data_IF_210319824785
#
_entry.id   IF_210319824785
#
_cell.length_a   1.000
_cell.length_b   1.000
_cell.length_c   1.000
_cell.angle_alpha   90.00
_cell.angle_beta   90.00
_cell.angle_gamma   90.00
#
_symmetry.space_group_name_H-M   'P 1'
#
loop_
_entity.id
_entity.type
_entity.pdbx_description
1 polymer ?
#
# COMPACT_ATOMS: atom_id res chain seq x y z
N UNK A 1 -7.91 32.66 -10.24
CA UNK A 1 -8.97 32.06 -10.41
C UNK A 1 -8.51 30.23 -11.13
N UNK A 2 -9.52 29.84 -10.81
CA UNK A 2 -9.37 28.02 -11.23
C UNK A 2 -9.29 27.95 -13.12
N UNK A 3 -8.97 28.98 -13.44
CA UNK A 3 -8.66 29.09 -14.60
C UNK A 3 -7.15 28.88 -15.43
N UNK A 4 -7.03 28.46 -16.21
CA UNK A 4 -5.70 28.67 -16.82
C UNK A 4 -5.59 29.42 -18.74
N UNK A 5 -4.55 29.97 -18.45
CA UNK A 5 -4.41 30.82 -19.95
C UNK A 5 -3.15 30.68 -20.13
N UNK A 6 -2.96 29.90 -22.00
CA UNK A 6 -2.08 29.96 -22.23
C UNK A 6 -2.02 29.98 -24.16
N UNK A 7 -1.34 31.06 -24.56
CA UNK A 7 -0.91 31.50 -25.75
C UNK A 7 -2.57 32.00 -26.33
N UNK A 8 -3.38 32.57 -25.38
CA UNK A 8 -4.98 33.03 -26.13
C UNK A 8 -5.71 31.89 -26.07
N UNK A 9 -5.39 30.97 -25.37
CA UNK A 9 -6.44 29.81 -24.85
C UNK A 9 -6.48 29.75 -23.54
N UNK A 10 -8.07 29.73 -23.41
CA UNK A 10 -8.17 29.98 -21.70
C UNK A 10 -8.90 28.42 -21.38
N UNK A 11 -8.52 27.77 -20.40
CA UNK A 11 -9.03 26.43 -19.90
C UNK A 11 -9.27 26.39 -18.91
N UNK A 12 -10.32 25.69 -18.69
CA UNK A 12 -10.82 25.18 -16.96
C UNK A 12 -10.99 23.26 -17.36
N UNK A 13 -10.61 22.67 -16.17
CA UNK A 13 -10.80 21.28 -16.37
C UNK A 13 -11.57 20.65 -14.59
N UNK A 14 -12.17 19.82 -15.14
CA UNK A 14 -12.94 19.30 -13.54
C UNK A 14 -12.94 17.83 -13.65
N UNK A 15 -12.38 17.32 -12.64
CA UNK A 15 -12.15 16.02 -12.35
C UNK A 15 -13.16 15.84 -11.01
N UNK A 16 -14.28 14.76 -11.08
CA UNK A 16 -14.75 14.30 -10.00
C UNK A 16 -14.21 12.71 -10.28
N UNK A 17 -15.49 12.02 -9.33
CA UNK A 17 -15.00 10.27 -9.31
C UNK A 17 -15.57 9.64 -10.47
N UNK A 18 -16.45 10.01 -11.10
CA UNK A 18 -17.06 9.07 -12.01
C UNK A 18 -17.03 10.36 -13.20
N UNK A 19 -16.92 11.65 -13.32
CA UNK A 19 -16.72 12.60 -14.25
C UNK A 19 -15.58 13.36 -14.64
N UNK A 20 -15.21 13.23 -15.82
CA UNK A 20 -14.23 14.46 -16.47
C UNK A 20 -15.24 15.74 -17.14
N UNK A 21 -14.51 16.79 -17.20
CA UNK A 21 -15.33 17.68 -17.72
C UNK A 21 -13.64 18.45 -18.30
N UNK A 22 -13.65 19.22 -19.38
CA UNK A 22 -12.59 20.00 -19.69
C UNK A 22 -13.30 20.94 -20.97
N UNK A 23 -13.28 22.49 -20.88
CA UNK A 23 -13.27 23.12 -21.75
C UNK A 23 -12.38 23.82 -21.71
N UNK A 24 -12.11 24.42 -23.54
CA UNK A 24 -11.48 25.28 -24.26
C UNK A 24 -11.98 26.41 -24.90
N UNK A 25 -11.75 27.39 -24.72
CA UNK A 25 -11.82 28.88 -25.38
C UNK A 25 -10.72 29.42 -25.87
N UNK A 26 -11.04 29.18 -27.30
CA UNK A 26 -9.87 29.44 -28.42
C UNK A 26 -10.51 31.06 -29.29
N UNK A 27 -10.55 31.61 -29.26
CA UNK A 27 -11.05 33.10 -29.63
C UNK A 27 -12.45 32.78 -29.84
N UNK A 28 -13.01 32.93 -31.16
CA UNK A 28 -15.03 32.66 -30.92
C UNK A 28 -15.48 31.75 -30.78
N UNK A 29 -14.22 30.76 -30.95
CA UNK A 29 -15.15 28.74 -30.52
C UNK A 29 -14.90 28.76 -28.84
N UNK A 30 -15.66 28.11 -28.72
CA UNK A 30 -15.57 27.19 -27.23
C UNK A 30 -16.11 25.63 -27.78
N UNK A 31 -14.52 24.76 -26.85
CA UNK A 31 -15.15 23.44 -27.02
C UNK A 31 -15.53 23.31 -25.55
N UNK A 32 -16.47 22.17 -25.16
CA UNK A 32 -16.26 21.38 -23.93
C UNK A 32 -16.93 19.89 -24.27
N UNK A 33 -16.03 19.41 -23.57
CA UNK A 33 -16.23 17.75 -23.23
C UNK A 33 -16.60 17.49 -21.68
N UNK A 34 -17.86 16.61 -21.84
CA UNK A 34 -18.39 15.47 -20.68
C UNK A 34 -18.01 14.68 -21.17
N UNK A 35 -17.20 13.73 -19.79
CA UNK A 35 -17.18 12.20 -20.41
C UNK A 35 -17.42 11.84 -18.90
N UNK A 36 -18.70 10.94 -18.38
CA UNK A 36 -18.84 10.39 -17.77
C UNK A 36 -18.23 8.70 -17.46
N UNK A 37 -17.04 8.91 -17.16
CA UNK A 37 -16.12 8.14 -16.89
C UNK A 37 -14.91 8.88 -15.93
N UNK A 38 -14.69 8.30 -14.88
CA UNK A 38 -12.82 8.60 -14.81
C UNK A 38 -12.02 7.30 -14.47
N UNK A 39 -10.91 7.63 -14.32
CA UNK A 39 -10.26 6.67 -14.17
C UNK A 39 -8.38 7.23 -14.18
N UNK A 40 -8.13 7.74 -12.69
CA UNK A 40 -6.56 8.19 -12.14
C UNK A 40 -5.35 7.87 -12.83
N UNK A 41 -5.33 6.54 -12.67
CA UNK A 41 -4.26 5.31 -13.31
C UNK A 41 -3.87 5.63 -14.81
N UNK A 42 -5.19 5.31 -15.60
CA UNK A 42 -5.38 4.82 -16.78
C UNK A 42 -5.46 5.68 -18.02
N UNK A 43 -6.75 6.67 -17.68
CA UNK A 43 -7.29 7.77 -18.44
C UNK A 43 -6.90 8.95 -17.72
N UNK A 44 -6.54 9.46 -16.64
CA UNK A 44 -6.49 10.83 -15.83
C UNK A 44 -5.59 11.76 -17.03
N UNK A 45 -4.50 11.39 -16.92
CA UNK A 45 -3.85 12.73 -18.45
C UNK A 45 -4.56 12.53 -19.56
N UNK A 46 -5.17 11.49 -20.10
CA UNK A 46 -5.48 11.58 -21.20
C UNK A 46 -6.76 11.92 -21.93
N UNK A 47 -7.53 12.20 -20.53
CA UNK A 47 -8.92 12.87 -21.26
C UNK A 47 -8.98 14.21 -21.97
N UNK A 48 -7.94 14.68 -21.62
CA UNK A 48 -7.66 16.47 -22.37
C UNK A 48 -7.38 16.44 -23.33
N UNK A 49 -6.56 15.02 -24.17
CA UNK A 49 -6.57 14.86 -25.15
C UNK A 49 -7.43 14.96 -26.50
N UNK A 50 -8.63 14.79 -25.78
CA UNK A 50 -9.91 14.67 -26.44
C UNK A 50 -10.13 15.99 -26.82
N UNK A 51 -9.90 16.89 -25.57
CA UNK A 51 -10.30 18.37 -25.97
C UNK A 51 -9.28 18.91 -27.32
N UNK A 52 -8.23 18.89 -26.46
CA UNK A 52 -7.05 19.21 -27.94
C UNK A 52 -7.48 18.54 -29.62
N UNK A 53 -7.62 17.18 -29.69
CA UNK A 53 -7.41 16.29 -30.38
C UNK A 53 -8.83 17.23 -31.62
N UNK A 54 -10.11 17.14 -30.78
CA UNK A 54 -11.22 18.53 -31.07
C UNK A 54 -10.83 19.45 -31.68
N UNK A 55 -9.75 20.01 -31.22
CA UNK A 55 -9.63 21.48 -31.64
C UNK A 55 -8.63 21.35 -32.89
N UNK A 56 -7.97 20.18 -33.32
CA UNK A 56 -7.19 19.86 -34.39
C UNK A 56 -8.32 19.21 -35.27
N UNK A 57 -9.00 18.76 -35.22
CA UNK A 57 -9.58 18.40 -36.28
C UNK A 57 -10.59 19.94 -36.70
N UNK A 58 -11.12 20.69 -35.70
CA UNK A 58 -11.72 22.02 -36.36
C UNK A 58 -10.40 22.96 -36.86
N UNK A 59 -9.07 22.62 -36.78
CA UNK A 59 -8.41 23.25 -37.23
C UNK A 59 -8.22 22.95 -38.68
N UNK A 60 -8.41 21.86 -39.03
CA UNK A 60 -8.11 20.77 -40.43
C UNK A 60 -6.73 20.32 -39.99
N UNK A 61 -6.74 19.91 -38.66
CA UNK A 61 -5.15 18.87 -38.62
C UNK A 61 -5.79 17.49 -38.18
N UNK A 62 -4.57 16.52 -38.31
CA UNK A 62 -5.36 15.29 -38.07
C UNK A 62 -4.88 14.86 -36.45
N UNK A 63 -5.85 14.55 -35.73
CA UNK A 63 -6.11 14.33 -34.26
C UNK A 63 -4.26 13.53 -34.18
N UNK A 64 -3.31 14.32 -33.37
CA UNK A 64 -2.14 14.01 -32.85
C UNK A 64 -2.35 12.87 -31.62
N UNK A 65 -2.77 11.66 -31.56
CA UNK A 65 -2.80 10.94 -30.05
C UNK A 65 -1.84 9.34 -29.94
N UNK A 66 -1.29 9.85 -29.17
CA UNK A 66 -0.34 8.94 -28.58
C UNK A 66 -1.05 7.62 -28.10
N UNK A 67 -0.92 6.54 -28.41
CA UNK A 67 -1.32 5.46 -28.57
C UNK A 67 -2.13 5.35 -26.34
N UNK A 68 -3.53 5.11 -26.39
CA UNK A 68 -3.68 5.37 -25.06
C UNK A 68 -3.67 3.80 -24.05
N UNK A 69 -2.54 3.64 -23.09
CA UNK A 69 -2.59 2.67 -22.88
C UNK A 69 -4.07 1.30 -22.43
N UNK A 70 -3.79 0.54 -22.81
CA UNK A 70 -4.77 -0.52 -22.39
C UNK A 70 -5.22 -0.93 -21.04
N UNK A 71 -6.25 -0.46 -21.11
CA UNK A 71 -6.63 -0.40 -19.48
C UNK A 71 -7.21 -1.43 -18.44
N UNK A 72 -7.78 -2.57 -19.76
CA UNK A 72 -7.45 -3.94 -19.01
C UNK A 72 -5.93 -5.10 -19.18
N UNK A 73 -5.35 -4.55 -20.06
CA UNK A 73 -3.78 -4.81 -19.41
C UNK A 73 -3.43 -4.17 -18.21
N UNK A 74 -3.33 -2.81 -18.42
CA UNK A 74 -2.65 -2.21 -16.83
C UNK A 74 -3.28 -2.57 -15.54
N UNK A 75 -5.14 -3.09 -15.58
CA UNK A 75 -5.70 -3.07 -14.30
C UNK A 75 -4.96 -4.89 -13.96
N UNK A 76 -5.00 -5.48 -15.30
CA UNK A 76 -4.78 -7.20 -15.14
C UNK A 76 -3.17 -7.73 -14.51
N UNK A 77 -2.35 -6.23 -14.74
CA UNK A 77 -1.40 -6.47 -14.49
C UNK A 77 -0.84 -5.59 -12.64
N UNK A 78 -1.79 -4.86 -12.16
CA UNK A 78 -2.45 -4.01 -10.88
C UNK A 78 -2.86 -5.09 -9.90
N UNK A 79 -3.46 -5.97 -10.47
CA UNK A 79 -4.53 -6.95 -9.83
C UNK A 79 -3.49 -8.37 -9.47
N UNK A 80 -2.10 -8.41 -10.30
CA UNK A 80 -1.54 -9.47 -10.28
C UNK A 80 -0.56 -9.02 -9.43
N UNK A 81 0.46 -7.83 -9.33
CA UNK A 81 1.19 -7.48 -8.44
C UNK A 81 0.62 -6.99 -7.28
N UNK A 82 -1.01 -7.23 -6.84
CA UNK A 82 -1.92 -7.41 -5.91
C UNK A 82 -1.83 -8.66 -4.66
N UNK A 83 -2.32 -9.36 -5.75
CA UNK A 83 -1.96 -10.84 -5.32
C UNK A 83 -1.03 -11.12 -5.08
N UNK A 84 0.64 -10.90 -5.54
CA UNK A 84 1.58 -10.96 -5.46
C UNK A 84 1.91 -10.65 -4.06
N UNK A 85 1.55 -9.45 -3.64
CA UNK A 85 1.92 -8.64 -2.36
C UNK A 85 1.08 -9.45 -0.89
N UNK A 86 -0.38 -9.62 -1.68
CA UNK A 86 -1.19 -10.72 -0.68
C UNK A 86 -0.59 -11.83 -0.14
N UNK A 87 -0.05 -12.69 -1.39
CA UNK A 87 0.78 -13.98 -1.21
C UNK A 87 1.90 -14.14 -0.14
N UNK A 88 2.70 -12.90 -0.15
CA UNK A 88 3.95 -12.52 0.22
C UNK A 88 3.85 -12.06 2.19
N UNK A 89 2.23 -11.58 2.30
CA UNK A 89 1.61 -10.99 3.36
C UNK A 89 1.12 -12.20 3.86
N UNK A 90 0.90 -13.36 3.79
CA UNK A 90 -0.08 -14.54 4.05
C UNK A 90 1.42 -15.01 4.61
N UNK A 91 2.51 -15.26 3.66
CA UNK A 91 3.75 -16.44 3.60
C UNK A 91 4.50 -15.36 4.93
N UNK A 92 4.84 -14.47 5.31
CA UNK A 92 5.28 -13.46 6.10
C UNK A 92 4.36 -14.21 7.63
N UNK A 93 2.89 -13.57 7.39
CA UNK A 93 2.68 -14.58 8.75
C UNK A 93 2.18 -16.19 9.11
N UNK A 94 2.73 -16.21 8.32
CA UNK A 94 2.58 -18.37 8.13
C UNK A 94 4.18 -18.95 9.05
N UNK A 95 4.80 -18.05 8.43
CA UNK A 95 6.40 -18.22 8.84
C UNK A 95 6.28 -17.38 10.13
N UNK A 96 5.66 -16.45 10.70
CA UNK A 96 5.27 -16.20 12.03
C UNK A 96 5.21 -17.09 12.90
N UNK A 97 4.42 -18.11 12.80
CA UNK A 97 3.68 -19.03 13.55
C UNK A 97 4.53 -20.34 13.65
N UNK A 98 5.53 -19.86 12.79
CA UNK A 98 7.00 -21.22 12.66
C UNK A 98 8.04 -20.78 13.48
N UNK A 99 8.18 -19.71 13.38
CA UNK A 99 9.21 -18.46 13.75
C UNK A 99 9.48 -19.27 15.51
N UNK A 100 8.12 -18.69 16.39
CA UNK A 100 8.21 -19.44 17.72
C UNK A 100 8.87 -20.53 18.27
N UNK A 101 8.75 -21.80 16.96
CA UNK A 101 9.26 -23.16 17.39
C UNK A 101 10.72 -23.28 17.13
N UNK A 102 11.46 -22.66 15.71
CA UNK A 102 12.44 -23.12 15.36
C UNK A 102 13.35 -21.77 15.31
N UNK A 103 13.60 -20.71 16.19
CA UNK A 103 14.70 -19.80 15.93
C UNK A 103 15.44 -19.87 16.75
N UNK A 104 17.11 -20.04 16.15
CA UNK A 104 18.36 -19.88 16.03
C UNK A 104 19.03 -18.27 16.00
N UNK A 105 19.05 -17.89 17.07
CA UNK A 105 20.15 -16.65 17.16
C UNK A 105 21.53 -16.66 16.82
N UNK A 106 21.87 -16.38 14.93
CA UNK A 106 22.90 -16.19 14.77
C UNK A 106 22.78 -14.47 14.51
N UNK A 107 24.33 -14.20 14.71
CA UNK A 107 24.40 -12.46 14.49
C UNK A 107 23.47 -12.26 12.72
N UNK A 108 23.73 -13.16 12.15
CA UNK A 108 23.71 -12.95 10.79
C UNK A 108 22.07 -13.00 10.48
N UNK A 109 21.46 -13.76 10.98
CA UNK A 109 20.13 -14.06 10.94
C UNK A 109 19.38 -12.52 11.54
N UNK A 110 19.79 -12.48 13.03
CA UNK A 110 19.37 -11.21 13.77
C UNK A 110 19.77 -9.97 12.73
N UNK A 111 20.92 -9.31 12.19
CA UNK A 111 20.99 -8.38 11.18
C UNK A 111 19.95 -8.35 9.99
N UNK A 112 19.25 -9.52 9.26
CA UNK A 112 19.25 -10.07 8.17
C UNK A 112 17.68 -9.42 8.77
N UNK A 113 16.98 -10.27 9.75
CA UNK A 113 15.88 -9.99 9.92
C UNK A 113 15.56 -8.40 10.87
N UNK A 114 16.28 -7.19 11.19
CA UNK A 114 16.38 -6.25 11.91
C UNK A 114 16.01 -5.46 10.69
N UNK A 115 17.11 -5.50 9.28
CA UNK A 115 17.07 -4.90 8.59
C UNK A 115 15.74 -4.44 7.68
N UNK A 116 15.32 -6.21 7.46
CA UNK A 116 14.06 -6.47 7.05
C UNK A 116 12.54 -5.61 7.63
N UNK A 117 12.82 -5.98 8.74
CA UNK A 117 11.72 -5.18 9.75
C UNK A 117 11.75 -3.42 9.66
N UNK A 118 13.12 -3.42 9.53
CA UNK A 118 13.45 -1.99 8.88
C UNK A 118 12.50 -1.27 7.69
N UNK A 119 13.03 -2.16 7.10
CA UNK A 119 12.61 -1.57 5.52
C UNK A 119 11.31 -1.66 5.18
N UNK A 120 10.87 -3.45 5.47
CA UNK A 120 9.47 -3.64 4.85
C UNK A 120 8.56 -3.37 5.71
N UNK A 121 8.84 -3.70 7.59
CA UNK A 121 7.44 -3.36 8.14
C UNK A 121 7.35 -2.10 8.57
N UNK A 122 8.09 -0.84 8.64
CA UNK A 122 8.52 0.63 9.12
C UNK A 122 8.65 1.05 8.03
N UNK A 123 9.72 1.27 7.64
CA UNK A 123 9.90 2.43 6.83
C UNK A 123 9.01 2.62 5.64
N UNK A 124 9.17 1.70 4.85
CA UNK A 124 8.05 1.61 3.31
C UNK A 124 6.45 1.52 3.75
N UNK A 125 6.00 1.37 5.18
CA UNK A 125 4.72 1.72 5.42
C UNK A 125 4.14 2.72 5.87
N UNK A 126 5.15 3.18 6.74
CA UNK A 126 5.47 4.80 6.91
C UNK A 126 5.32 5.78 6.49
N UNK A 127 6.36 4.88 5.76
CA UNK A 127 6.71 6.13 4.24
C UNK A 127 5.04 6.60 3.21
N UNK A 128 4.83 5.41 2.93
CA UNK A 128 3.57 5.25 2.13
C UNK A 128 2.60 6.17 3.08
N UNK A 129 2.20 5.97 4.12
CA UNK A 129 0.99 6.75 4.68
C UNK A 129 1.43 8.01 4.61
N UNK A 130 2.96 8.67 5.31
CA UNK A 130 3.00 9.99 5.28
C UNK A 130 3.17 10.57 4.17
N UNK A 131 3.57 10.08 3.12
CA UNK A 131 3.63 10.50 1.68
C UNK A 131 2.26 11.25 0.85
N UNK A 132 1.33 9.55 1.17
CA UNK A 132 0.00 10.23 0.57
C UNK A 132 -0.82 11.12 1.39
N UNK A 133 -0.71 10.64 2.94
CA UNK A 133 -2.03 11.40 3.61
C UNK A 133 -1.03 13.37 3.70
N UNK A 134 0.22 13.26 3.58
CA UNK A 134 0.53 15.31 3.59
C UNK A 134 -0.18 15.15 2.48
N UNK A 135 -0.22 14.93 1.21
CA UNK A 135 -0.40 15.11 -0.08
C UNK A 135 -2.04 15.61 -0.47
N UNK A 136 -2.84 14.54 -0.06
CA UNK A 136 -4.05 14.73 0.49
C UNK A 136 -5.03 14.23 1.13
N UNK A 137 -5.87 14.58 1.67
CA UNK A 137 -6.93 13.64 2.71
C UNK A 137 -7.12 12.11 2.54
N UNK A 138 -6.85 11.53 3.11
CA UNK A 138 -7.05 9.72 2.97
C UNK A 138 -8.49 9.32 2.65
N UNK A 139 -9.42 10.57 2.47
CA UNK A 139 -11.37 10.14 2.01
C UNK A 139 -10.83 10.57 1.24
N UNK A 140 -10.47 11.17 0.21
CA UNK A 140 -9.55 11.40 -1.09
C UNK A 140 -9.44 10.42 -1.96
N UNK A 141 -8.28 9.96 -1.53
CA UNK A 141 -7.91 8.50 -1.93
C UNK A 141 -8.84 7.49 -1.82
N UNK A 142 -10.18 7.38 -1.46
CA UNK A 142 -10.70 6.09 -0.86
C UNK A 142 -12.08 6.29 -1.96
N UNK A 143 -12.47 7.82 -2.47
CA UNK A 143 -13.23 8.17 -3.19
C UNK A 143 -12.76 8.18 -4.49
N UNK A 144 -11.63 8.91 -5.09
CA UNK A 144 -11.30 8.64 -6.14
C UNK A 144 -10.21 7.67 -6.45
N UNK A 145 -10.17 6.74 -5.13
CA UNK A 145 -9.54 5.70 -6.45
C UNK A 145 -9.92 4.27 -5.57
N UNK A 146 -10.84 4.30 -5.31
CA UNK A 146 -11.31 2.82 -5.09
C UNK A 146 -10.49 1.54 -5.45
N UNK A 147 -10.97 0.69 -4.50
CA UNK A 147 -9.84 -0.35 -4.73
C UNK A 147 -8.76 -0.30 -4.39
N UNK A 148 -7.70 0.61 -4.69
CA UNK A 148 -6.39 0.77 -4.86
C UNK A 148 -6.07 1.28 -3.17
N UNK A 149 -6.56 2.29 -2.94
CA UNK A 149 -6.63 3.38 -2.27
C UNK A 149 -6.37 2.83 -0.72
N UNK A 150 -7.70 2.00 -0.94
CA UNK A 150 -8.12 0.83 0.20
C UNK A 150 -7.22 0.02 0.74
N UNK A 151 -6.71 -0.83 -0.59
CA UNK A 151 -5.48 -2.30 -0.33
C UNK A 151 -4.36 -1.18 -0.14
N UNK A 152 -3.54 -0.20 -0.77
CA UNK A 152 -2.28 0.27 0.08
C UNK A 152 -2.76 0.60 1.10
N UNK A 153 -3.22 1.68 1.95
CA UNK A 153 -3.90 1.59 2.96
C UNK A 153 -4.13 0.28 4.40
N UNK A 154 -4.64 -0.46 3.75
CA UNK A 154 -4.79 -1.90 4.54
C UNK A 154 -3.46 -2.63 4.84
N UNK A 155 -2.41 -2.35 3.74
CA UNK A 155 -1.49 -3.53 3.72
C UNK A 155 -0.71 -2.52 4.63
N UNK A 156 -0.34 -1.37 4.73
CA UNK A 156 0.49 0.03 5.37
C UNK A 156 0.08 -0.72 6.46
N UNK A 157 -0.94 -0.99 7.47
CA UNK A 157 -1.39 -0.67 8.80
C UNK A 157 -1.28 -2.59 9.07
N UNK A 158 -1.31 -3.50 8.06
CA UNK A 158 -0.84 -4.90 8.13
C UNK A 158 0.71 -5.14 8.26
N UNK A 159 1.63 -4.71 7.41
CA UNK A 159 2.71 -4.48 7.57
C UNK A 159 3.18 -3.86 8.79
N UNK A 160 2.78 -3.00 9.30
CA UNK A 160 3.40 -2.91 10.35
C UNK A 160 2.76 -3.19 11.62
N UNK A 161 1.92 -3.57 11.74
CA UNK A 161 1.11 -4.93 12.82
C UNK A 161 1.68 -5.61 13.21
N UNK A 162 2.85 -6.72 11.53
CA UNK A 162 3.54 -7.76 11.81
C UNK A 162 4.72 -7.16 12.10
N UNK A 163 5.46 -6.16 11.76
CA UNK A 163 6.55 -5.52 12.45
C UNK A 163 6.64 -5.19 13.59
N UNK A 164 5.64 -5.29 14.53
CA UNK A 164 5.33 -4.71 15.70
C UNK A 164 5.39 -6.48 16.27
N UNK A 165 4.89 -7.19 15.92
CA UNK A 165 4.74 -8.83 16.38
C UNK A 165 5.69 -8.78 16.72
N UNK A 166 6.86 -9.22 14.84
CA UNK A 166 8.20 -9.57 14.72
C UNK A 166 9.45 -8.93 15.60
N UNK A 167 9.25 -8.01 16.05
CA UNK A 167 10.04 -7.01 16.86
C UNK A 167 10.18 -7.64 18.31
N UNK A 168 8.58 -8.02 19.24
CA UNK A 168 8.45 -8.13 19.73
C UNK A 168 8.90 -9.69 20.04
N UNK A 169 8.52 -10.72 19.40
CA UNK A 169 9.51 -12.02 19.27
C UNK A 169 10.64 -12.02 19.35
N UNK A 170 11.73 -10.95 18.08
CA UNK A 170 12.70 -11.12 18.42
C UNK A 170 13.69 -10.70 19.68
N UNK A 171 12.74 -9.24 20.42
CA UNK A 171 13.57 -9.36 21.83
C UNK A 171 13.03 -10.27 22.64
N UNK A 172 11.80 -11.11 22.56
CA UNK A 172 12.23 -12.14 23.36
C UNK A 172 12.80 -13.06 22.99
N UNK A 173 13.56 -13.26 22.16
CA UNK A 173 14.19 -14.45 21.59
C UNK A 173 15.08 -14.08 21.99
N UNK A 174 15.99 -12.90 21.90
CA UNK A 174 17.19 -12.47 22.74
C UNK A 174 17.56 -12.19 23.91
N UNK A 175 16.53 -11.97 24.65
CA UNK A 175 16.01 -12.14 26.42
C UNK A 175 16.29 -13.52 26.97
N UNK A 176 15.81 -14.53 26.08
CA UNK A 176 15.89 -15.83 26.44
C UNK A 176 17.41 -16.41 25.52
N UNK A 177 17.79 -16.17 24.90
CA UNK A 177 19.21 -16.56 24.88
C UNK A 177 20.26 -15.95 25.83
N UNK A 178 19.99 -14.40 25.88
CA UNK A 178 20.82 -13.98 26.89
C UNK A 178 21.14 -14.90 28.69
N UNK A 179 19.77 -15.23 28.58
CA UNK A 179 19.31 -15.67 29.84
C UNK A 179 20.17 -17.00 30.16
N UNK A 180 20.14 -17.93 28.64
CA UNK A 180 21.11 -19.42 28.73
C UNK A 180 22.19 -18.97 28.93
N UNK A 181 22.75 -18.43 28.01
CA UNK A 181 24.37 -17.55 28.06
C UNK A 181 24.63 -17.56 29.65
N UNK A 182 24.21 -16.82 30.32
CA UNK A 182 24.39 -16.21 31.69
C UNK A 182 24.68 -17.38 32.69
N UNK A 183 23.82 -18.67 32.60
CA UNK A 183 23.31 -19.40 33.61
C UNK A 183 23.24 -20.82 32.77
N UNK A 184 24.82 -21.10 32.78
CA UNK A 184 25.29 -22.86 31.35
C UNK A 184 24.19 -23.63 32.62
N UNK A 185 23.83 -23.80 33.69
CA UNK A 185 23.45 -25.15 34.44
C UNK A 185 21.66 -24.79 34.88
N UNK A 186 20.76 -24.58 33.95
CA UNK A 186 19.69 -25.14 33.60
C UNK A 186 19.21 -26.20 32.91
N UNK A 187 18.65 -27.60 33.20
CA UNK A 187 18.55 -28.19 32.71
C UNK A 187 16.75 -28.02 32.15
N UNK A 188 16.40 -28.69 30.99
CA UNK A 188 14.90 -28.29 30.27
C UNK A 188 13.71 -28.20 30.82
N UNK A 189 14.23 -29.46 32.19
CA UNK A 189 13.07 -29.84 32.82
C UNK A 189 12.11 -28.58 33.71
N UNK A 190 13.13 -27.77 34.20
CA UNK A 190 12.38 -26.37 34.73
C UNK A 190 11.77 -24.91 34.11
N UNK A 191 11.59 -25.17 32.83
CA UNK A 191 11.13 -24.27 32.17
C UNK A 191 9.47 -24.32 31.94
N UNK A 192 9.47 -25.94 31.59
CA UNK A 192 8.40 -26.49 31.42
C UNK A 192 7.29 -27.08 32.38
N UNK A 193 8.41 -27.13 33.26
CA UNK A 193 7.22 -27.13 35.09
C UNK A 193 6.53 -26.29 35.66
N UNK A 194 6.33 -24.72 35.13
CA UNK A 194 5.65 -24.01 35.74
C UNK A 194 4.30 -23.75 34.90
N UNK A 195 4.54 -24.34 34.17
CA UNK A 195 3.04 -24.32 32.85
C UNK A 195 2.34 -25.47 33.55
N UNK A 196 2.91 -26.69 33.82
CA UNK A 196 1.77 -27.66 34.28
C UNK A 196 1.24 -27.86 35.54
N UNK A 197 2.03 -26.92 36.51
CA UNK A 197 1.62 -26.78 37.91
C UNK A 197 0.52 -26.21 38.42
N UNK A 198 0.37 -24.94 37.20
CA UNK A 198 -0.94 -24.24 37.13
C UNK A 198 -2.12 -24.79 36.91
N UNK A 199 -1.94 -25.97 36.45
CA UNK A 199 -3.13 -26.82 35.65
C UNK A 199 -3.97 -27.88 36.71
N UNK A 200 -3.13 -28.32 37.69
CA UNK A 200 -3.39 -29.44 37.93
C UNK A 200 -4.02 -29.02 39.83
N UNK A 201 -4.43 -28.42 40.12
CA UNK A 201 -5.48 -28.21 41.10
C UNK A 201 -7.40 -28.91 41.15
N UNK A 202 -7.20 -30.09 41.35
CA UNK A 202 -9.15 -30.63 41.43
C UNK A 202 -9.03 -29.31 42.73
N UNK A 203 -10.59 -28.79 42.93
CA UNK A 203 -11.31 -28.83 43.99
C UNK A 203 -12.16 -29.68 44.85
N UNK A 204 -11.79 -30.49 46.13
CA UNK A 204 -12.55 -31.22 46.25
C UNK A 204 -13.84 -30.75 46.66
N UNK A 205 -14.76 -31.16 46.29
CA UNK A 205 -16.23 -31.76 46.48
C UNK A 205 -16.41 -31.06 48.02
N UNK A 206 -17.03 -30.24 48.73
CA UNK A 206 -18.42 -30.15 49.89
C UNK A 206 -19.44 -29.09 49.30
#
# INVERSE_FOLDING_TARGET
>A
MGWEINDNIIQHNGAVENFYSDMILDGDTAIVVLINAQDYLVRGMNFSKIVSGVQQIMNGQEPTGLEIPNVTRTYVIIDFICVIIVALIVWSIYNLFKWKKKFTPTPLRITVSLLSLLIFNLIIPVGALILMGSKTPWYVFFTYMPGIGHFIFIICILLLGIGAIKTFLLIQSLIKHKMKQNNPRLPESHIQGHEKQQAAFPNPEI
#
